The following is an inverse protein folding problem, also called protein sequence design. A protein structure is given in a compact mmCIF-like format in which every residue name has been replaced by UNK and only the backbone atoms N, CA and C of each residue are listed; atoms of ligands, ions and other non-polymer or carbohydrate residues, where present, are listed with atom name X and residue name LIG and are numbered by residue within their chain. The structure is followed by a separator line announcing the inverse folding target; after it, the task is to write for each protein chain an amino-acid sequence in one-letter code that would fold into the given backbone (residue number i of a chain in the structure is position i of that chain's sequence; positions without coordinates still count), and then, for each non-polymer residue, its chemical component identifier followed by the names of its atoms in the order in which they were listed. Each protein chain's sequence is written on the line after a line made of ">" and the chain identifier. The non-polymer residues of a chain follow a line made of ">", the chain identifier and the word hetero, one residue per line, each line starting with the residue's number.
data_IF_468345378912
#
_entry.id   IF_468345378912
#
_cell.length_a   1.000
_cell.length_b   1.000
_cell.length_c   1.000
_cell.angle_alpha   90.00
_cell.angle_beta   90.00
_cell.angle_gamma   90.00
#
_symmetry.space_group_name_H-M   'P 1'
#
loop_
_entity.id
_entity.type
_entity.pdbx_description
1 polymer ?
#
# COMPACT_ATOMS: atom_id res chain seq x y z
N UNK A 1 -7.82 25.86 14.58
CA UNK A 1 -8.80 24.38 14.92
C UNK A 1 -8.78 23.75 13.44
N UNK A 2 -8.26 24.00 12.38
CA UNK A 2 -8.50 23.33 10.94
C UNK A 2 -6.59 22.60 10.82
N UNK A 3 -5.67 23.57 11.53
CA UNK A 3 -4.35 22.67 11.11
C UNK A 3 -4.52 21.27 12.01
N UNK A 4 -4.79 21.29 13.57
CA UNK A 4 -5.04 20.07 14.05
C UNK A 4 -5.71 18.87 13.62
N UNK A 5 -6.70 19.17 12.73
CA UNK A 5 -7.75 17.91 11.76
C UNK A 5 -6.72 17.60 10.68
N UNK A 6 -5.69 18.61 10.18
CA UNK A 6 -5.12 18.32 8.99
C UNK A 6 -3.77 17.01 9.70
N UNK A 7 -3.62 17.37 10.72
CA UNK A 7 -2.17 16.88 11.86
C UNK A 7 -3.27 15.33 11.64
N UNK A 8 -4.23 15.41 12.51
CA UNK A 8 -4.85 13.96 12.29
C UNK A 8 -4.98 12.88 11.44
N UNK A 9 -5.61 13.85 10.64
CA UNK A 9 -5.84 12.89 9.10
C UNK A 9 -4.53 12.87 8.36
N UNK A 10 -3.46 12.69 8.35
CA UNK A 10 -2.20 12.59 7.92
C UNK A 10 -2.02 11.23 8.77
N UNK A 11 -1.82 11.32 10.69
CA UNK A 11 -1.57 10.46 11.04
C UNK A 11 -2.54 9.33 10.07
N UNK A 12 -3.87 9.63 10.33
CA UNK A 12 -4.54 8.19 9.90
C UNK A 12 -4.10 7.93 8.62
N UNK A 13 -3.63 8.46 8.12
CA UNK A 13 -2.91 7.99 6.14
C UNK A 13 -1.85 7.15 7.09
N UNK A 14 -0.94 7.40 7.98
CA UNK A 14 0.14 6.92 8.37
C UNK A 14 0.03 5.58 8.52
N UNK A 15 -0.89 5.34 9.35
CA UNK A 15 -1.43 3.93 10.07
C UNK A 15 -1.93 3.35 9.19
N UNK A 16 -2.62 4.09 8.52
CA UNK A 16 -3.48 2.84 7.03
C UNK A 16 -2.17 2.52 6.05
N UNK A 17 -1.11 3.33 5.83
CA UNK A 17 -0.05 2.92 5.24
C UNK A 17 1.03 2.17 5.31
N UNK A 18 1.24 1.96 6.60
CA UNK A 18 1.60 0.93 7.56
C UNK A 18 0.76 -0.35 7.83
N UNK A 19 -0.30 -0.22 7.93
CA UNK A 19 -1.22 -1.64 7.74
C UNK A 19 -1.26 -2.31 6.26
N UNK A 20 -0.92 -1.18 5.15
CA UNK A 20 -1.11 -1.77 3.94
C UNK A 20 -0.10 -2.42 3.76
N UNK A 21 1.46 -1.78 4.23
CA UNK A 21 2.78 -2.28 4.06
C UNK A 21 2.67 -3.75 4.87
N UNK A 22 2.45 -3.80 5.64
CA UNK A 22 2.32 -5.26 6.53
C UNK A 22 1.41 -6.40 5.75
N UNK A 23 0.30 -5.56 5.41
CA UNK A 23 -0.01 -6.36 4.34
C UNK A 23 0.35 -7.26 2.98
N UNK A 24 0.88 -6.28 2.21
CA UNK A 24 1.88 -6.14 1.12
C UNK A 24 3.00 -7.51 1.56
N UNK A 25 3.79 -7.15 2.98
CA UNK A 25 4.72 -8.45 3.37
C UNK A 25 3.61 -9.59 3.38
N UNK A 26 2.71 -9.58 3.95
CA UNK A 26 2.60 -11.10 3.75
C UNK A 26 2.22 -11.51 2.81
N UNK A 27 1.58 -10.86 2.00
CA UNK A 27 1.03 -11.88 0.54
C UNK A 27 2.25 -11.89 -0.35
N UNK A 28 3.78 -11.38 -0.31
CA UNK A 28 4.69 -11.87 -0.62
C UNK A 28 5.45 -13.18 -0.18
N UNK A 29 5.15 -13.22 1.37
CA UNK A 29 5.84 -14.47 1.80
C UNK A 29 4.52 -15.48 1.57
N UNK A 30 3.29 -15.46 1.52
CA UNK A 30 2.47 -16.30 0.80
C UNK A 30 2.70 -16.75 -0.57
N UNK A 31 3.08 -16.11 -1.19
CA UNK A 31 3.71 -16.20 -2.55
C UNK A 31 4.71 -16.67 -2.84
N UNK A 32 5.71 -16.48 -2.20
CA UNK A 32 6.76 -17.15 -1.72
C UNK A 32 7.07 -18.70 -1.34
N UNK A 33 5.90 -18.54 -0.57
CA UNK A 33 6.18 -20.16 0.03
C UNK A 33 5.04 -21.19 -1.35
N UNK A 34 4.05 -20.28 -1.99
CA UNK A 34 3.43 -21.46 -2.91
C UNK A 34 4.41 -21.34 -3.96
N UNK A 35 5.46 -20.29 -4.56
CA UNK A 35 6.01 -20.76 -5.62
C UNK A 35 7.42 -21.56 -5.59
N UNK A 36 7.39 -21.94 -3.96
CA UNK A 36 8.60 -22.75 -3.70
C UNK A 36 8.09 -24.65 -3.51
N UNK A 37 6.54 -24.64 -3.85
CA UNK A 37 6.39 -25.94 -4.19
C UNK A 37 6.59 -26.38 -5.57
N UNK A 38 6.06 -27.93 -6.02
CA UNK A 38 5.92 -28.06 -7.24
C UNK A 38 5.06 -27.34 -8.06
N UNK A 39 5.68 -26.46 -8.73
CA UNK A 39 4.79 -25.30 -9.44
C UNK A 39 4.69 -25.87 -10.94
N UNK A 40 3.34 -25.80 -11.92
CA UNK A 40 3.35 -25.80 -13.34
C UNK A 40 4.17 -24.04 -14.25
N UNK A 41 4.47 -24.09 -15.32
CA UNK A 41 4.92 -23.10 -15.89
C UNK A 41 3.76 -21.94 -15.65
N UNK A 42 2.49 -22.60 -16.10
CA UNK A 42 1.17 -21.18 -15.96
C UNK A 42 0.91 -20.72 -14.42
N UNK A 43 1.35 -21.07 -13.33
CA UNK A 43 1.67 -20.85 -12.22
C UNK A 43 2.68 -19.65 -12.15
N UNK A 44 3.89 -20.25 -12.28
CA UNK A 44 4.58 -19.22 -12.47
C UNK A 44 4.44 -18.01 -13.24
N UNK A 45 3.68 -17.72 -14.42
CA UNK A 45 3.72 -16.56 -15.08
C UNK A 45 2.92 -15.81 -14.33
N UNK A 46 1.50 -16.69 -13.89
CA UNK A 46 0.53 -15.56 -12.86
C UNK A 46 1.58 -15.31 -11.42
N UNK A 47 2.27 -15.71 -10.79
CA UNK A 47 2.81 -15.35 -9.99
C UNK A 47 4.13 -14.35 -9.96
N UNK A 48 4.72 -14.55 -11.15
CA UNK A 48 4.98 -13.87 -11.18
C UNK A 48 4.38 -11.36 -11.40
N UNK A 49 3.65 -11.84 -12.00
CA UNK A 49 2.68 -10.73 -12.37
C UNK A 49 2.17 -10.39 -11.11
N UNK A 50 1.71 -11.16 -9.85
CA UNK A 50 1.25 -10.73 -8.47
C UNK A 50 2.84 -10.27 -7.84
N UNK A 51 4.03 -10.32 -8.19
CA UNK A 51 5.29 -10.34 -7.60
C UNK A 51 5.59 -8.67 -7.83
N UNK A 52 5.14 -8.45 -9.51
CA UNK A 52 5.79 -7.17 -9.98
C UNK A 52 4.32 -6.41 -9.58
N UNK A 53 3.28 -6.59 -8.77
CA UNK A 53 2.32 -5.70 -8.85
C UNK A 53 2.40 -5.69 -7.12
N UNK A 54 3.07 -6.38 -6.29
CA UNK A 54 3.41 -5.76 -4.85
C UNK A 54 4.92 -5.10 -4.74
N UNK A 55 5.45 -4.86 -5.90
CA UNK A 55 6.85 -4.53 -5.84
C UNK A 55 6.13 -2.75 -6.17
N UNK A 56 5.17 -2.58 -6.85
CA UNK A 56 4.83 -1.63 -7.42
C UNK A 56 3.98 -0.53 -5.93
N UNK A 57 3.32 -1.63 -5.19
CA UNK A 57 2.71 -1.10 -4.31
C UNK A 57 3.39 -0.58 -3.08
N UNK A 58 4.28 -1.57 -3.14
CA UNK A 58 5.59 -1.54 -1.63
C UNK A 58 6.59 0.12 -2.27
N UNK A 59 6.50 0.54 -3.41
CA UNK A 59 7.13 1.87 -4.01
C UNK A 59 6.11 2.71 -4.44
N UNK A 60 4.63 2.84 -4.16
CA UNK A 60 3.99 3.87 -3.82
C UNK A 60 3.91 4.05 -2.35
N UNK A 61 3.51 3.03 -1.71
CA UNK A 61 3.52 2.99 -0.02
C UNK A 61 4.74 4.00 0.31
N UNK A 62 6.21 3.64 0.09
CA UNK A 62 6.92 4.61 0.30
C UNK A 62 7.38 5.86 0.35
N UNK A 63 6.73 6.42 -1.33
CA UNK A 63 6.54 7.63 -1.48
C UNK A 63 5.51 8.52 -1.01
N UNK A 64 4.48 7.58 -0.16
CA UNK A 64 3.61 7.99 0.56
C UNK A 64 3.61 8.21 1.91
N UNK A 65 4.21 7.68 2.54
CA UNK A 65 5.16 7.56 3.64
C UNK A 65 5.87 8.73 3.69
N UNK A 66 6.85 9.35 2.51
CA UNK A 66 7.60 9.84 3.10
C UNK A 66 6.63 11.40 2.71
N UNK A 67 6.17 11.33 1.72
CA UNK A 67 5.09 12.85 1.84
C UNK A 67 4.19 13.43 2.94
N UNK A 68 3.35 12.07 3.74
CA UNK A 68 3.16 12.00 4.93
C UNK A 68 3.99 12.83 6.02
N UNK A 69 5.44 12.31 6.18
CA UNK A 69 6.40 12.65 7.08
C UNK A 69 6.43 13.96 6.41
N UNK A 70 6.80 14.77 5.74
CA UNK A 70 7.13 15.86 5.40
C UNK A 70 5.76 16.35 5.87
N UNK A 71 4.86 16.29 5.41
CA UNK A 71 3.36 17.11 5.90
C UNK A 71 2.84 17.11 7.13
N UNK A 72 3.50 16.68 8.27
CA UNK A 72 3.57 16.19 9.27
C UNK A 72 4.71 17.36 9.51
N UNK A 73 5.55 17.44 9.38
CA UNK A 73 6.42 18.08 9.70
C UNK A 73 6.62 19.67 9.68
N UNK A 74 6.10 20.00 8.31
CA UNK A 74 5.86 21.15 8.37
C UNK A 74 4.57 21.79 8.99
N UNK A 75 3.06 21.63 9.12
CA UNK A 75 2.47 21.39 9.86
C UNK A 75 2.63 21.66 11.44
N UNK A 76 3.78 20.82 11.81
CA UNK A 76 4.40 20.88 12.90
C UNK A 76 5.14 22.09 13.49
N UNK A 77 6.11 22.55 12.48
CA UNK A 77 6.69 23.93 12.76
C UNK A 77 5.74 24.86 12.30
N UNK A 78 4.67 24.57 11.98
CA UNK A 78 3.73 25.78 11.48
C UNK A 78 4.30 26.77 10.47
N UNK A 79 4.88 26.05 9.53
CA UNK A 79 5.23 26.48 8.23
C UNK A 79 4.45 26.06 7.16
N UNK A 80 3.38 25.24 7.16
CA UNK A 80 2.65 25.00 6.12
C UNK A 80 1.98 25.92 5.40
N UNK A 81 1.84 26.09 3.69
CA UNK A 81 1.37 26.50 3.44
C UNK A 81 -0.35 26.14 2.94
N UNK A 82 -0.76 27.05 2.21
CA UNK A 82 -2.33 26.62 1.93
C UNK A 82 -2.17 25.42 0.75
N UNK A 83 -0.84 25.69 -0.20
CA UNK A 83 -0.84 24.29 -1.25
C UNK A 83 -0.58 23.21 -0.31
N UNK A 84 0.08 23.08 1.25
CA UNK A 84 0.39 22.01 2.04
C UNK A 84 -0.90 21.51 2.41
N UNK A 85 -1.66 21.96 2.63
CA UNK A 85 -3.17 22.00 2.91
C UNK A 85 -4.14 20.92 1.67
N UNK A 86 -3.95 21.43 0.66
CA UNK A 86 -4.28 20.77 0.12
C UNK A 86 -3.62 19.19 -0.57
N UNK A 87 -2.31 18.99 -0.45
CA UNK A 87 -1.88 17.98 -0.29
C UNK A 87 -1.72 17.60 1.11
N UNK A 88 -2.61 17.50 2.05
CA UNK A 88 -2.98 16.77 2.85
C UNK A 88 -4.00 16.02 2.66
N UNK A 89 -4.93 16.72 1.89
CA UNK A 89 -6.52 16.05 1.03
C UNK A 89 -5.84 15.27 -0.31
N UNK A 90 -4.97 15.53 -0.72
CA UNK A 90 -4.71 14.28 -1.99
C UNK A 90 -4.30 13.40 -1.38
N UNK A 91 -2.96 13.00 -0.38
CA UNK A 91 -2.56 12.36 0.16
C UNK A 91 -3.23 11.53 0.70
N UNK A 92 -4.55 11.93 1.39
CA UNK A 92 -5.52 11.06 1.92
C UNK A 92 -6.68 10.24 0.81
N UNK A 93 -6.70 11.17 -0.36
CA UNK A 93 -7.48 10.49 -1.45
C UNK A 93 -6.92 9.10 -2.48
N UNK A 94 -4.70 9.43 -2.33
CA UNK A 94 -4.36 8.29 -2.37
C UNK A 94 -4.45 7.75 -1.79
N UNK A 95 -4.15 7.29 -0.82
CA UNK A 95 -4.08 6.55 0.18
C UNK A 95 -5.27 5.70 0.10
N UNK A 96 -6.51 5.87 0.25
CA UNK A 96 -7.52 5.39 -0.19
C UNK A 96 -8.02 5.00 -1.14
N UNK A 97 -7.33 5.04 -2.42
CA UNK A 97 -7.30 4.67 -3.35
C UNK A 97 -6.59 3.39 -3.92
N UNK A 98 -5.03 4.13 -3.35
CA UNK A 98 -4.14 2.56 -3.22
C UNK A 98 -4.64 1.10 -1.92
N UNK A 99 -5.72 1.74 -1.10
CA UNK A 99 -6.28 0.36 -0.38
C UNK A 99 -7.28 -0.25 -1.16
N UNK A 100 -8.38 0.92 -1.89
CA UNK A 100 -9.21 -0.14 -2.72
C UNK A 100 -8.20 -0.97 -3.80
N UNK A 101 -7.53 -0.89 -4.17
CA UNK A 101 -7.14 -1.32 -5.32
C UNK A 101 -5.83 -2.62 -4.54
N UNK A 102 -5.31 -2.43 -3.29
CA UNK A 102 -4.67 -3.67 -2.37
C UNK A 102 -5.82 -4.73 -2.01
N UNK A 103 -6.95 -4.19 -1.96
CA UNK A 103 -8.31 -5.27 -1.35
C UNK A 103 -8.34 -6.12 -2.78
N UNK A 104 -8.95 -5.47 -3.88
CA UNK A 104 -8.93 -5.74 -4.96
C UNK A 104 -7.80 -7.06 -5.26
N UNK A 105 -6.66 -6.65 -5.42
CA UNK A 105 -5.22 -7.39 -5.88
C UNK A 105 -5.13 -8.73 -4.99
N UNK A 106 -5.52 -8.39 -3.48
CA UNK A 106 -5.97 -9.31 -2.47
C UNK A 106 -7.04 -9.93 -2.52
N UNK A 107 -8.14 -9.71 -3.41
CA UNK A 107 -9.00 -10.83 -3.59
C UNK A 107 -8.60 -11.82 -5.00
N UNK A 108 -7.83 -11.55 -5.74
CA UNK A 108 -7.78 -11.88 -7.06
C UNK A 108 -6.24 -12.84 -6.56
N UNK A 109 -5.83 -12.79 -5.66
CA UNK A 109 -4.48 -13.33 -5.34
C UNK A 109 -5.13 -14.57 -4.34
N UNK A 110 -6.02 -14.40 -3.66
CA UNK A 110 -6.32 -15.42 -2.81
C UNK A 110 -7.11 -16.58 -3.89
N UNK A 111 -7.94 -15.99 -4.59
CA UNK A 111 -8.53 -16.76 -5.77
C UNK A 111 -7.49 -17.35 -6.21
N UNK A 112 -6.62 -16.87 -6.59
CA UNK A 112 -5.49 -17.28 -7.49
C UNK A 112 -4.74 -18.72 -6.87
N UNK A 113 -4.52 -18.29 -5.70
CA UNK A 113 -3.81 -19.56 -4.45
C UNK A 113 -4.42 -20.86 -4.48
N UNK A 114 -6.13 -21.03 -4.46
CA UNK A 114 -7.54 -20.98 -4.06
C UNK A 114 -7.97 -22.47 -5.60
N UNK A 115 -7.24 -21.62 -6.62
CA UNK A 115 -7.45 -22.45 -8.01
C UNK A 115 -6.14 -23.44 -8.49
N UNK A 116 -5.37 -22.81 -8.32
CA UNK A 116 -4.42 -23.37 -8.64
C UNK A 116 -2.93 -23.99 -7.80
N UNK A 117 -3.99 -24.96 -6.99
CA UNK A 117 -2.78 -25.52 -5.99
C UNK A 117 -1.30 -26.19 -6.61
N UNK A 118 -0.47 -25.86 -6.02
CA UNK A 118 0.98 -25.96 -6.49
C UNK A 118 0.38 -27.61 -6.53
N UNK A 119 1.03 -28.82 -7.09
CA UNK A 119 1.18 -30.20 -7.27
C UNK A 119 1.53 -30.60 -6.01
#
# INVERSE_FOLDING_TARGET
>A
MEKTKHIEAVRKAQIELEELGNRNIRLKEELSEAVRREVNAAFVEKAERFQQSFLEKDQIIALLRHDARILIEKLKLDIATDADLVQCTRLKADVRRLASNASENTLSFQSFLANEPAN
#
